data_IF_669841847668
#
_entry.id   IF_669841847668
#
_cell.length_a   1.000
_cell.length_b   1.000
_cell.length_c   1.000
_cell.angle_alpha   90.00
_cell.angle_beta   90.00
_cell.angle_gamma   90.00
#
_symmetry.space_group_name_H-M   'P 1'
#
loop_
_entity.id
_entity.type
_entity.pdbx_description
1 polymer ?
#
# COMPACT_ATOMS: atom_id res chain seq x y z
N UNK A 1 35.79 -111.87 -33.28
CA UNK A 1 36.13 -112.24 -34.81
C UNK A 1 36.74 -111.00 -34.65
N UNK A 2 37.62 -111.15 -35.31
CA UNK A 2 38.31 -110.11 -36.41
C UNK A 2 38.33 -109.98 -37.62
N UNK A 3 37.49 -109.24 -38.07
CA UNK A 3 37.21 -109.10 -39.90
C UNK A 3 38.42 -108.57 -40.54
N UNK A 4 39.13 -109.24 -41.56
CA UNK A 4 40.11 -108.99 -42.23
C UNK A 4 39.23 -108.95 -43.58
N UNK A 5 39.28 -107.52 -44.17
CA UNK A 5 38.92 -107.01 -45.50
C UNK A 5 40.40 -106.48 -46.42
N UNK A 6 40.68 -106.88 -47.21
CA UNK A 6 41.74 -107.03 -48.39
C UNK A 6 41.78 -105.26 -48.90
N UNK A 7 42.95 -104.39 -48.00
CA UNK A 7 42.94 -103.06 -48.42
C UNK A 7 42.23 -102.03 -47.50
N UNK A 8 41.58 -102.81 -45.83
CA UNK A 8 41.29 -101.90 -45.02
C UNK A 8 42.08 -102.62 -43.44
N UNK A 9 42.21 -101.59 -42.84
CA UNK A 9 42.92 -102.29 -41.32
C UNK A 9 42.15 -103.05 -40.76
N UNK A 10 42.15 -103.83 -39.98
CA UNK A 10 41.70 -104.73 -38.88
C UNK A 10 40.66 -104.39 -38.23
N UNK A 11 39.48 -104.15 -38.19
CA UNK A 11 38.26 -103.40 -37.05
C UNK A 11 38.09 -104.66 -36.14
N UNK A 12 37.83 -104.45 -35.37
CA UNK A 12 36.95 -105.11 -34.00
C UNK A 12 35.81 -105.01 -34.27
N UNK A 13 34.98 -105.97 -34.51
CA UNK A 13 33.96 -105.88 -34.96
C UNK A 13 32.19 -106.47 -33.66
N UNK A 14 33.21 -106.22 -32.60
CA UNK A 14 32.15 -106.79 -31.59
C UNK A 14 32.23 -108.62 -31.42
N UNK A 15 31.54 -108.60 -30.30
CA UNK A 15 31.45 -110.06 -29.48
C UNK A 15 30.22 -110.61 -30.42
N UNK A 16 30.54 -111.91 -31.23
CA UNK A 16 29.46 -112.60 -31.76
C UNK A 16 29.28 -113.50 -31.10
N UNK A 17 27.72 -114.34 -30.62
CA UNK A 17 27.12 -115.22 -29.92
C UNK A 17 26.77 -116.47 -31.59
N UNK A 18 27.04 -117.54 -31.70
CA UNK A 18 26.22 -118.01 -32.93
C UNK A 18 25.88 -119.86 -32.69
N UNK A 19 24.38 -120.06 -32.32
CA UNK A 19 24.01 -120.87 -31.94
C UNK A 19 23.85 -122.18 -32.41
N UNK A 20 24.14 -123.22 -31.88
CA UNK A 20 23.84 -124.71 -32.90
C UNK A 20 22.82 -124.82 -33.73
N UNK A 21 21.29 -124.30 -33.39
CA UNK A 21 20.08 -124.22 -34.60
C UNK A 21 20.26 -123.10 -35.31
N UNK A 22 21.75 -121.99 -35.44
CA UNK A 22 21.44 -121.17 -36.29
C UNK A 22 21.81 -121.65 -38.02
N UNK A 23 20.72 -120.96 -38.26
CA UNK A 23 20.83 -121.91 -40.03
C UNK A 23 22.08 -121.00 -40.50
N UNK A 24 22.77 -122.24 -41.72
CA UNK A 24 23.94 -121.73 -42.61
C UNK A 24 23.82 -120.49 -43.24
N UNK A 25 24.37 -119.32 -42.90
CA UNK A 25 24.61 -118.17 -43.42
C UNK A 25 24.23 -116.70 -42.67
N UNK A 26 23.75 -117.17 -41.21
CA UNK A 26 23.12 -116.05 -40.50
C UNK A 26 24.18 -114.93 -40.22
N UNK A 27 25.72 -115.62 -40.02
CA UNK A 27 26.77 -114.52 -39.58
C UNK A 27 27.34 -113.95 -40.73
N UNK A 28 27.06 -114.22 -42.11
CA UNK A 28 26.90 -113.18 -42.81
C UNK A 28 25.65 -112.63 -42.86
N UNK A 29 24.79 -113.07 -42.90
CA UNK A 29 23.63 -111.99 -43.06
C UNK A 29 23.48 -110.95 -41.49
N UNK A 30 24.48 -110.99 -40.72
CA UNK A 30 24.37 -110.34 -39.48
C UNK A 30 25.65 -109.50 -39.98
N UNK A 31 26.76 -109.82 -40.12
CA UNK A 31 27.74 -108.89 -40.62
C UNK A 31 27.22 -107.71 -42.12
N UNK A 32 26.54 -108.59 -42.96
CA UNK A 32 26.04 -107.65 -44.45
C UNK A 32 24.48 -106.85 -44.20
N UNK A 33 24.11 -106.97 -43.05
CA UNK A 33 23.17 -106.14 -42.66
C UNK A 33 23.41 -104.72 -42.31
N UNK A 34 23.47 -104.23 -43.30
CA UNK A 34 23.39 -102.67 -43.10
C UNK A 34 22.87 -102.35 -42.21
N UNK A 35 23.61 -101.78 -40.93
CA UNK A 35 22.85 -101.37 -40.06
C UNK A 35 22.01 -99.86 -40.03
N UNK A 36 21.17 -99.46 -39.67
CA UNK A 36 20.45 -97.92 -39.95
C UNK A 36 21.29 -96.68 -40.17
N UNK A 37 22.19 -96.90 -39.78
CA UNK A 37 23.02 -95.67 -39.75
C UNK A 37 23.83 -96.02 -41.31
N UNK A 38 23.75 -96.92 -41.96
CA UNK A 38 24.38 -97.53 -43.39
C UNK A 38 23.34 -96.98 -43.95
N UNK A 39 22.50 -97.20 -43.76
CA UNK A 39 21.68 -97.17 -44.71
C UNK A 39 20.44 -95.80 -45.36
N UNK A 40 20.57 -94.80 -44.53
CA UNK A 40 20.39 -93.26 -44.69
C UNK A 40 21.46 -92.31 -44.99
N UNK A 41 21.32 -91.91 -46.56
CA UNK A 41 22.36 -91.13 -46.95
C UNK A 41 22.44 -89.91 -46.66
N UNK A 42 23.90 -89.70 -46.59
CA UNK A 42 24.48 -88.16 -46.28
C UNK A 42 23.52 -87.28 -46.50
N UNK A 43 23.06 -86.79 -47.72
CA UNK A 43 22.62 -86.17 -48.27
C UNK A 43 21.26 -85.70 -47.46
N UNK A 44 20.84 -87.18 -46.67
CA UNK A 44 19.29 -86.67 -45.91
C UNK A 44 19.96 -85.91 -44.37
N UNK A 45 20.96 -86.32 -43.74
CA UNK A 45 21.74 -85.65 -42.52
C UNK A 45 22.08 -84.63 -42.90
N UNK A 46 22.07 -84.03 -44.05
CA UNK A 46 21.99 -82.55 -44.40
C UNK A 46 20.97 -81.42 -44.51
N UNK A 47 20.26 -82.48 -45.07
CA UNK A 47 19.19 -81.90 -45.29
C UNK A 47 18.52 -81.55 -44.15
N UNK A 48 18.41 -82.29 -43.14
CA UNK A 48 17.86 -82.53 -41.27
C UNK A 48 18.24 -81.23 -40.43
N UNK A 49 19.89 -81.39 -40.71
CA UNK A 49 20.46 -80.32 -40.16
C UNK A 49 19.97 -78.69 -40.85
N UNK A 50 20.13 -79.15 -42.02
CA UNK A 50 19.62 -77.52 -43.11
C UNK A 50 18.00 -77.35 -42.46
N UNK A 51 17.12 -77.56 -42.20
CA UNK A 51 16.61 -78.00 -42.04
C UNK A 51 15.77 -77.51 -40.58
N UNK A 52 16.75 -77.83 -39.88
CA UNK A 52 16.81 -77.54 -38.39
C UNK A 52 17.58 -75.89 -38.38
N UNK A 53 18.36 -75.69 -38.66
CA UNK A 53 18.30 -74.40 -38.74
C UNK A 53 17.80 -73.65 -39.65
N UNK A 54 17.32 -73.64 -40.73
CA UNK A 54 15.86 -72.63 -41.12
C UNK A 54 14.73 -72.83 -39.92
N UNK A 55 14.86 -73.48 -39.57
CA UNK A 55 13.38 -73.70 -38.25
C UNK A 55 14.32 -72.51 -37.24
N UNK A 56 15.38 -72.58 -36.62
CA UNK A 56 16.47 -71.78 -35.55
C UNK A 56 16.11 -70.27 -36.49
N UNK A 57 16.71 -70.32 -37.62
CA UNK A 57 16.25 -68.89 -37.99
C UNK A 57 15.10 -68.46 -38.15
N UNK A 58 13.72 -69.44 -38.30
CA UNK A 58 12.57 -68.61 -38.49
C UNK A 58 11.98 -67.77 -37.10
N UNK A 59 12.43 -69.28 -36.49
CA UNK A 59 12.02 -68.92 -34.79
C UNK A 59 12.33 -67.30 -34.29
N UNK A 60 14.17 -67.40 -34.42
CA UNK A 60 14.61 -66.21 -34.41
C UNK A 60 14.44 -64.85 -34.87
N UNK A 61 13.78 -64.85 -36.39
CA UNK A 61 12.71 -63.90 -37.20
C UNK A 61 11.65 -63.66 -36.49
N UNK A 62 11.10 -64.50 -35.97
CA UNK A 62 9.41 -64.16 -35.26
C UNK A 62 9.89 -63.58 -34.35
N UNK A 63 10.85 -63.86 -33.37
CA UNK A 63 11.34 -62.89 -31.71
C UNK A 63 11.79 -62.05 -32.23
N UNK A 64 12.10 -61.39 -33.10
CA UNK A 64 12.70 -60.47 -33.56
C UNK A 64 12.00 -59.64 -34.58
N UNK A 65 10.86 -59.79 -35.24
CA UNK A 65 10.12 -59.26 -35.43
C UNK A 65 8.72 -58.70 -34.83
N UNK A 66 8.97 -59.59 -33.38
CA UNK A 66 7.97 -59.17 -31.81
C UNK A 66 8.70 -58.04 -31.32
N UNK A 67 10.33 -58.15 -30.98
CA UNK A 67 10.74 -57.49 -30.62
C UNK A 67 10.95 -55.99 -30.91
N UNK A 68 11.09 -55.86 -32.49
CA UNK A 68 10.83 -54.90 -33.23
C UNK A 68 9.27 -54.06 -33.18
N UNK A 69 8.54 -54.80 -33.33
CA UNK A 69 7.13 -54.34 -32.56
C UNK A 69 6.60 -53.69 -31.48
N UNK A 70 7.64 -54.14 -30.21
CA UNK A 70 7.33 -53.95 -28.96
C UNK A 70 8.39 -52.51 -28.90
N UNK A 71 9.32 -52.44 -29.45
CA UNK A 71 10.39 -51.05 -29.69
C UNK A 71 9.14 -49.66 -30.67
N UNK A 72 8.61 -50.58 -31.53
CA UNK A 72 7.67 -49.69 -32.11
C UNK A 72 6.85 -49.13 -31.02
N UNK A 73 6.11 -49.55 -30.43
CA UNK A 73 4.94 -48.81 -29.54
C UNK A 73 5.43 -48.26 -28.16
N UNK A 74 6.37 -49.06 -27.94
CA UNK A 74 7.30 -47.90 -27.15
C UNK A 74 7.99 -46.76 -27.83
N UNK A 75 8.31 -46.93 -28.87
CA UNK A 75 8.86 -45.27 -29.63
C UNK A 75 7.63 -44.36 -29.52
N UNK A 76 6.46 -45.07 -29.87
CA UNK A 76 5.50 -43.84 -30.28
C UNK A 76 4.85 -43.60 -29.08
N UNK A 77 4.67 -44.31 -27.90
CA UNK A 77 4.50 -43.90 -26.30
C UNK A 77 5.48 -42.72 -25.88
N UNK A 78 6.37 -43.02 -26.72
CA UNK A 78 7.86 -41.95 -26.25
C UNK A 78 7.28 -40.14 -26.86
N UNK A 79 6.91 -40.59 -27.93
CA UNK A 79 6.65 -39.36 -28.85
C UNK A 79 5.47 -38.77 -28.13
N UNK A 80 4.73 -39.52 -27.75
CA UNK A 80 3.13 -38.86 -27.09
C UNK A 80 3.72 -38.26 -25.64
N UNK A 81 4.12 -38.83 -25.55
CA UNK A 81 4.77 -37.95 -23.97
C UNK A 81 5.39 -37.28 -24.39
N UNK A 82 6.46 -36.96 -25.29
CA UNK A 82 7.18 -35.90 -25.60
C UNK A 82 5.97 -35.01 -26.22
N UNK A 83 5.20 -34.92 -26.75
CA UNK A 83 4.64 -33.89 -27.27
C UNK A 83 3.60 -33.22 -26.03
N UNK A 84 3.04 -34.47 -25.38
CA UNK A 84 2.11 -33.83 -24.03
C UNK A 84 3.32 -32.74 -23.22
N UNK A 85 4.16 -33.22 -23.41
CA UNK A 85 5.44 -32.28 -22.19
C UNK A 85 5.65 -31.14 -23.19
N UNK A 86 5.95 -30.85 -24.73
CA UNK A 86 5.94 -29.63 -25.09
C UNK A 86 4.82 -29.00 -24.94
N UNK A 87 3.47 -29.33 -24.96
CA UNK A 87 2.12 -28.75 -24.75
C UNK A 87 2.26 -28.31 -23.52
N UNK A 88 2.34 -28.86 -22.43
CA UNK A 88 2.59 -28.63 -21.00
C UNK A 88 3.38 -27.37 -20.93
N UNK A 89 4.51 -27.48 -21.53
CA UNK A 89 5.63 -26.32 -21.58
C UNK A 89 5.53 -25.02 -22.32
N UNK A 90 4.51 -24.95 -23.52
CA UNK A 90 3.96 -23.78 -23.92
C UNK A 90 2.70 -23.21 -22.77
N UNK A 91 2.41 -24.33 -22.46
CA UNK A 91 0.99 -23.52 -21.73
C UNK A 91 1.63 -23.04 -19.92
N UNK A 92 2.91 -23.50 -19.93
CA UNK A 92 3.59 -22.54 -18.65
C UNK A 92 4.13 -21.55 -18.98
N UNK A 93 4.27 -21.20 -20.50
CA UNK A 93 5.36 -20.04 -20.84
C UNK A 93 4.22 -19.03 -21.01
N UNK A 94 2.70 -19.40 -21.36
CA UNK A 94 1.74 -18.27 -21.42
C UNK A 94 1.30 -18.16 -20.23
N UNK A 95 1.42 -18.74 -19.18
CA UNK A 95 0.50 -18.60 -17.56
C UNK A 95 1.76 -17.41 -17.05
N UNK A 96 3.62 -17.81 -17.12
CA UNK A 96 4.16 -16.75 -16.85
C UNK A 96 4.12 -15.71 -17.60
N UNK A 97 3.83 -15.40 -18.76
CA UNK A 97 3.80 -14.31 -19.69
C UNK A 97 2.61 -13.46 -18.61
N UNK A 98 1.29 -14.21 -18.74
CA UNK A 98 0.24 -13.53 -18.29
C UNK A 98 0.44 -13.29 -16.61
N UNK A 99 1.25 -13.71 -16.12
CA UNK A 99 1.54 -13.59 -14.53
C UNK A 99 2.75 -12.20 -14.29
N UNK A 100 3.79 -11.75 -15.57
CA UNK A 100 4.41 -10.91 -15.58
C UNK A 100 3.86 -9.18 -15.84
N UNK A 101 2.84 -9.63 -16.97
CA UNK A 101 1.78 -8.85 -17.34
C UNK A 101 0.82 -8.59 -16.28
N UNK A 102 0.17 -8.97 -15.04
CA UNK A 102 -0.24 -9.09 -13.58
C UNK A 102 0.72 -7.86 -12.94
N UNK A 103 1.46 -8.66 -12.63
CA UNK A 103 3.04 -7.91 -12.06
C UNK A 103 3.27 -6.66 -12.37
N UNK A 104 3.66 -6.50 -13.82
CA UNK A 104 3.63 -5.19 -14.18
C UNK A 104 2.65 -4.15 -14.27
N UNK A 105 1.42 -4.69 -14.29
CA UNK A 105 0.39 -3.52 -13.78
C UNK A 105 -0.10 -3.33 -12.29
N UNK A 106 0.60 -4.47 -11.47
CA UNK A 106 0.12 -4.01 -9.84
C UNK A 106 1.40 -2.85 -10.06
N UNK A 107 2.62 -2.97 -10.47
CA UNK A 107 3.67 -2.44 -9.96
C UNK A 107 3.25 -0.76 -10.38
N UNK A 108 2.90 -0.72 -11.58
CA UNK A 108 2.00 0.69 -12.19
C UNK A 108 1.04 1.48 -11.30
N UNK A 109 0.09 0.26 -10.65
CA UNK A 109 -1.06 0.63 -9.75
C UNK A 109 -0.23 1.36 -8.42
N UNK A 110 1.03 0.61 -7.76
CA UNK A 110 1.69 1.20 -6.58
C UNK A 110 2.11 2.48 -7.05
N UNK A 111 3.37 2.43 -8.28
CA UNK A 111 3.40 3.81 -8.67
C UNK A 111 2.42 5.14 -8.88
N UNK A 112 1.14 4.95 -8.98
CA UNK A 112 -0.07 5.39 -8.99
C UNK A 112 -0.16 6.12 -7.98
N UNK A 113 -0.44 4.90 -7.17
CA UNK A 113 -1.19 5.11 -5.46
C UNK A 113 0.40 6.24 -4.33
N UNK A 114 1.34 5.56 -5.23
CA UNK A 114 2.77 6.52 -4.40
C UNK A 114 2.57 7.94 -4.92
N UNK A 115 2.24 8.49 -6.02
CA UNK A 115 2.19 9.45 -6.45
C UNK A 115 1.21 10.50 -5.51
N UNK A 116 -0.39 9.88 -5.44
CA UNK A 116 -1.62 10.07 -4.70
C UNK A 116 -1.13 10.50 -3.26
N UNK A 117 -0.43 9.69 -2.72
CA UNK A 117 0.02 9.49 -1.39
C UNK A 117 0.96 11.26 -0.79
N UNK A 118 2.07 11.16 -1.91
CA UNK A 118 3.15 12.21 -2.26
C UNK A 118 1.82 13.33 -2.71
N UNK A 119 0.94 14.05 -2.96
CA UNK A 119 0.11 15.13 -3.26
C UNK A 119 -0.60 15.34 -2.52
N UNK A 120 -1.32 13.64 -1.41
CA UNK A 120 -2.39 14.13 -0.54
C UNK A 120 -0.72 14.44 0.71
N UNK A 121 0.02 13.92 0.66
CA UNK A 121 1.14 14.67 1.97
C UNK A 121 1.52 16.27 2.04
N UNK A 122 1.64 16.65 0.38
CA UNK A 122 1.89 17.76 -0.21
C UNK A 122 0.73 19.05 0.62
N UNK A 123 -0.91 18.48 0.32
CA UNK A 123 -1.84 19.06 0.63
C UNK A 123 -2.42 19.46 2.03
N UNK A 124 -1.80 18.06 2.96
CA UNK A 124 -1.67 18.08 4.34
C UNK A 124 -0.66 19.82 5.08
N UNK A 125 0.84 19.54 4.27
CA UNK A 125 1.92 20.55 5.05
C UNK A 125 1.18 21.89 4.53
N UNK A 126 0.91 22.37 3.44
CA UNK A 126 -0.09 23.27 2.97
C UNK A 126 -1.35 23.91 4.50
N UNK A 127 -2.10 22.97 4.64
CA UNK A 127 -3.48 23.06 5.18
C UNK A 127 -2.24 23.61 6.65
N UNK A 128 -1.43 21.90 6.94
CA UNK A 128 -0.79 22.97 8.04
C UNK A 128 -0.39 24.57 8.24
N UNK A 129 0.24 24.58 7.66
CA UNK A 129 0.83 26.07 7.44
C UNK A 129 -0.58 26.95 7.38
N UNK A 130 -1.24 27.29 6.78
CA UNK A 130 -2.46 27.59 6.59
C UNK A 130 -2.99 28.16 8.32
N UNK A 131 -2.91 26.83 9.02
CA UNK A 131 -3.27 26.84 10.09
C UNK A 131 -2.65 27.62 11.14
N UNK A 132 -1.73 27.62 10.86
CA UNK A 132 -0.41 28.72 11.54
C UNK A 132 -0.74 30.06 11.52
N UNK A 133 -0.58 30.33 10.15
CA UNK A 133 -1.36 31.35 9.77
C UNK A 133 -2.26 31.99 10.49
N UNK A 134 -3.44 31.38 10.64
CA UNK A 134 -4.71 31.54 11.14
C UNK A 134 -4.70 31.46 13.03
N UNK A 135 -3.92 30.77 13.33
CA UNK A 135 -3.27 30.83 14.37
C UNK A 135 -2.83 32.22 15.19
N UNK A 136 -2.05 32.88 14.24
CA UNK A 136 -0.60 33.75 14.32
C UNK A 136 -2.38 35.08 14.29
N UNK A 137 -2.85 35.02 13.00
CA UNK A 137 -3.74 36.37 13.10
C UNK A 137 -5.15 36.41 13.98
N UNK A 138 -5.35 35.00 14.73
CA UNK A 138 -6.59 35.16 15.65
C UNK A 138 -5.45 35.72 16.78
N UNK A 139 -4.43 35.48 17.06
CA UNK A 139 -3.61 35.71 18.53
C UNK A 139 -3.61 37.51 17.69
N UNK A 140 -3.52 37.99 17.22
CA UNK A 140 -3.18 39.74 16.92
C UNK A 140 -4.55 40.27 17.09
N UNK A 141 -5.33 39.61 16.55
CA UNK A 141 -6.78 39.85 16.70
C UNK A 141 -7.24 39.81 18.13
N UNK A 142 -6.76 39.17 19.07
CA UNK A 142 -7.09 38.94 20.42
C UNK A 142 -6.13 40.16 20.80
N UNK A 143 -5.09 40.28 20.61
CA UNK A 143 -4.04 41.33 20.83
C UNK A 143 -4.89 42.94 20.96
N UNK A 144 -5.06 42.94 19.88
CA UNK A 144 -5.92 44.68 19.30
C UNK A 144 -7.23 44.72 19.92
N UNK A 145 -8.25 43.59 20.30
CA UNK A 145 -9.21 43.68 21.01
C UNK A 145 -8.80 43.82 22.74
N UNK A 146 -7.73 43.77 23.30
CA UNK A 146 -7.17 43.80 24.33
C UNK A 146 -7.11 45.38 24.60
N UNK A 147 -5.89 45.86 23.21
CA UNK A 147 -5.89 47.32 23.31
C UNK A 147 -7.06 48.16 23.16
N UNK A 148 -8.36 47.79 22.12
CA UNK A 148 -9.47 48.21 22.44
C UNK A 148 -10.18 48.50 23.61
N UNK A 149 -10.12 47.53 24.64
CA UNK A 149 -10.93 47.28 25.81
C UNK A 149 -9.94 48.51 26.79
N UNK A 150 -8.64 48.52 27.18
CA UNK A 150 -8.10 49.56 27.43
C UNK A 150 -8.42 50.93 26.85
N UNK A 151 -8.85 51.58 25.74
CA UNK A 151 -9.00 52.53 25.48
C UNK A 151 -10.51 52.89 25.56
N UNK A 152 -11.19 51.78 26.28
CA UNK A 152 -12.61 52.03 26.21
C UNK A 152 -12.39 52.49 27.86
N UNK A 153 -11.79 51.82 28.45
CA UNK A 153 -11.45 52.02 30.07
C UNK A 153 -11.08 53.84 30.12
N UNK A 154 -9.93 54.12 29.37
CA UNK A 154 -9.48 55.34 29.34
C UNK A 154 -10.42 56.33 29.27
N UNK A 155 -11.13 56.07 28.15
CA UNK A 155 -12.47 57.21 27.39
C UNK A 155 -13.29 57.03 28.36
N UNK A 156 -13.71 56.20 28.97
CA UNK A 156 -14.67 56.14 30.65
C UNK A 156 -14.20 57.32 31.26
N UNK A 157 -13.06 57.24 31.73
CA UNK A 157 -11.82 57.63 32.96
C UNK A 157 -12.68 59.13 32.65
N UNK A 158 -11.75 59.89 31.27
CA UNK A 158 -11.57 61.18 31.11
C UNK A 158 -13.06 61.50 31.01
N UNK A 159 -14.21 60.69 30.57
CA UNK A 159 -15.91 61.38 30.23
C UNK A 159 -15.94 61.27 31.75
N UNK A 160 -15.37 60.85 32.73
CA UNK A 160 -16.01 61.09 34.10
C UNK A 160 -15.15 62.08 34.49
N UNK A 161 -13.61 62.46 34.36
CA UNK A 161 -13.40 63.48 34.83
C UNK A 161 -13.55 64.59 34.52
N UNK A 162 -14.57 65.04 33.08
CA UNK A 162 -14.90 65.73 31.94
C UNK A 162 -16.38 66.68 33.07
N UNK A 163 -16.89 65.38 33.06
CA UNK A 163 -18.53 65.30 34.20
C UNK A 163 -18.19 65.77 35.54
N UNK A 164 -17.11 65.26 36.64
CA UNK A 164 -16.78 66.24 37.87
C UNK A 164 -16.21 67.23 37.35
N UNK A 165 -15.61 67.98 36.51
CA UNK A 165 -15.18 69.02 35.89
C UNK A 165 -16.24 69.91 35.88
N UNK A 166 -17.53 69.61 35.24
CA UNK A 166 -18.61 70.21 34.89
C UNK A 166 -19.51 70.71 35.96
N UNK A 167 -19.87 69.52 36.67
CA UNK A 167 -20.30 69.80 38.13
C UNK A 167 -19.35 70.99 38.78
N UNK A 168 -18.01 70.97 38.95
CA UNK A 168 -17.02 71.91 39.91
C UNK A 168 -17.73 73.41 39.23
N UNK A 169 -17.68 73.57 37.62
CA UNK A 169 -18.04 74.62 37.14
C UNK A 169 -19.11 75.15 37.72
N UNK A 170 -20.34 74.11 37.33
CA UNK A 170 -21.87 74.50 38.00
C UNK A 170 -21.95 75.08 39.27
N UNK A 171 -21.40 74.44 40.39
CA UNK A 171 -21.18 74.98 41.27
C UNK A 171 -20.65 75.82 41.72
N UNK A 172 -19.21 76.37 40.98
CA UNK A 172 -19.01 77.63 41.05
C UNK A 172 -19.54 78.53 40.36
N UNK A 173 -20.41 78.75 39.20
CA UNK A 173 -21.17 79.32 38.86
C UNK A 173 -22.54 79.88 39.64
N UNK A 174 -23.15 78.93 40.59
CA UNK A 174 -24.09 79.32 41.88
C UNK A 174 -23.40 80.20 42.57
N UNK A 175 -22.25 80.03 43.07
CA UNK A 175 -21.69 80.45 44.22
C UNK A 175 -21.45 81.89 44.00
N UNK A 176 -21.24 82.38 42.35
CA UNK A 176 -21.26 83.76 41.56
C UNK A 176 -22.44 83.98 41.75
N UNK A 177 -23.37 83.48 41.18
CA UNK A 177 -24.58 84.05 41.39
C UNK A 177 -24.98 84.81 42.90
N UNK A 178 -24.79 84.01 43.41
CA UNK A 178 -25.29 83.81 45.19
C UNK A 178 -24.37 85.23 45.72
N UNK A 179 -23.55 85.54 45.31
CA UNK A 179 -22.36 86.46 45.93
C UNK A 179 -22.83 88.06 44.79
N UNK A 180 -23.33 87.81 43.80
CA UNK A 180 -23.83 88.85 42.77
C UNK A 180 -25.03 89.55 43.72
N UNK A 181 -26.07 88.43 43.94
CA UNK A 181 -27.34 88.92 44.39
C UNK A 181 -27.39 89.23 45.88
N UNK A 182 -25.98 89.37 46.54
CA UNK A 182 -25.93 89.27 48.24
C UNK A 182 -24.78 90.99 47.77
N UNK A 183 -24.68 91.07 47.04
CA UNK A 183 -23.88 92.72 45.92
C UNK A 183 -25.20 93.51 45.80
N UNK A 184 -25.95 93.01 45.35
CA UNK A 184 -27.34 93.87 44.56
C UNK A 184 -27.81 94.12 46.28
N UNK A 185 -28.19 93.26 47.01
CA UNK A 185 -28.72 93.34 48.29
C UNK A 185 -27.60 94.74 49.12
N UNK A 186 -26.75 94.89 49.61
CA UNK A 186 -26.01 95.55 49.86
C UNK A 186 -25.84 97.04 49.30
N UNK A 187 -25.75 97.16 48.28
CA UNK A 187 -26.20 98.31 46.93
C UNK A 187 -27.59 98.87 47.59
N UNK A 188 -28.48 97.86 47.06
CA UNK A 188 -29.62 98.77 47.97
C UNK A 188 -30.03 99.28 49.17
N UNK A 189 -29.24 98.33 50.04
CA UNK A 189 -29.11 98.74 51.42
C UNK A 189 -28.26 100.09 51.54
N UNK A 190 -27.31 100.68 51.15
CA UNK A 190 -26.34 101.78 50.75
C UNK A 190 -26.81 103.08 49.98
N UNK A 191 -27.89 102.81 48.85
CA UNK A 191 -29.00 103.35 48.32
C UNK A 191 -29.77 104.24 49.58
N UNK A 192 -30.60 103.22 50.17
CA UNK A 192 -31.25 103.18 51.33
C UNK A 192 -30.40 104.08 52.43
N UNK A 193 -29.34 104.08 52.99
CA UNK A 193 -28.59 104.62 53.91
C UNK A 193 -28.40 106.18 52.94
N UNK A 194 -27.95 106.16 52.40
CA UNK A 194 -27.52 107.53 51.51
C UNK A 194 -28.87 108.46 51.38
N UNK A 195 -29.98 108.06 51.27
CA UNK A 195 -31.61 108.74 51.18
C UNK A 195 -31.79 109.54 51.89
N UNK A 196 -31.74 108.18 53.63
CA UNK A 196 -32.18 108.71 54.86
C UNK A 196 -30.97 109.66 55.59
N UNK A 197 -29.25 109.43 55.15
CA UNK A 197 -28.51 111.18 55.27
C UNK A 197 -28.80 112.52 54.89
N UNK A 198 -29.18 111.96 53.35
CA UNK A 198 -29.26 113.14 52.50
C UNK A 198 -31.28 113.94 53.55
N UNK A 199 -31.76 113.11 53.62
CA UNK A 199 -33.16 113.26 54.70
C UNK A 199 -32.33 114.34 55.91
N UNK A 200 -31.42 113.82 56.51
CA UNK A 200 -31.43 113.96 57.79
C UNK A 200 -30.53 115.65 57.99
N UNK A 201 -29.75 115.42 56.65
CA UNK A 201 -29.12 116.43 56.41
C UNK A 201 -29.74 117.83 56.21
N UNK A 202 -30.82 117.75 55.01
CA UNK A 202 -32.15 118.45 54.66
C UNK A 202 -32.74 119.00 55.77
N UNK A 203 -32.97 118.13 56.74
CA UNK A 203 -33.76 118.11 58.57
C UNK A 203 -32.82 119.25 58.88
N UNK A 204 -31.42 118.85 59.45
CA UNK A 204 -30.68 119.70 59.63
C UNK A 204 -30.78 121.08 59.06
N UNK A 205 -30.45 121.15 57.83
CA UNK A 205 -29.81 122.76 57.23
C UNK A 205 -31.48 123.63 57.89
N UNK A 206 -32.35 122.88 56.99
CA UNK A 206 -34.09 123.51 57.66
C UNK A 206 -34.19 123.53 59.35
N UNK A 207 -33.85 123.33 60.45
CA UNK A 207 -33.46 123.46 61.49
C UNK A 207 -32.48 124.57 61.73
N UNK A 208 -31.08 124.65 61.16
CA UNK A 208 -30.68 126.09 61.31
C UNK A 208 -31.30 127.01 60.73
N UNK A 209 -31.20 127.33 59.68
CA UNK A 209 -32.29 128.26 59.11
C UNK A 209 -33.42 128.91 60.06
N UNK A 210 -34.13 128.39 60.75
CA UNK A 210 -35.36 127.89 61.85
C UNK A 210 -34.73 128.97 63.15
N UNK A 211 -33.26 128.22 63.77
CA UNK A 211 -32.73 129.33 64.19
C UNK A 211 -32.29 130.50 63.81
N UNK A 212 -31.58 130.21 63.07
CA UNK A 212 -31.17 131.44 62.46
C UNK A 212 -31.77 132.75 62.27
N UNK A 213 -33.61 132.31 62.06
CA UNK A 213 -34.43 132.72 62.25
C UNK A 213 -35.13 133.67 63.61
N UNK A 214 -35.10 132.57 64.44
CA UNK A 214 -35.18 132.84 65.63
C UNK A 214 -33.88 134.11 66.70
N UNK A 215 -32.94 133.90 66.11
CA UNK A 215 -32.34 134.58 66.82
C UNK A 215 -31.91 136.17 65.95
N UNK A 216 -32.36 136.12 64.69
CA UNK A 216 -32.67 137.37 64.48
C UNK A 216 -34.07 138.03 65.14
N UNK A 217 -34.28 137.55 65.75
CA UNK A 217 -35.81 137.69 66.47
C UNK A 217 -35.70 138.36 68.03
N UNK A 218 -34.34 137.96 68.36
CA UNK A 218 -33.95 138.42 70.14
C UNK A 218 -33.11 139.53 70.00
#
# INVERSE_FOLDING_TARGET
>A
VTLLVEGYPPSHAGVITVYDDSKPGTLNDFLGAMTEDDVRPEALRRFEAMVEEVARQASEASRNATAAGQASEQAQTSAGQAAESATAAVNAAGAAEASATQAASSAASAESSAGTATTKAGEASASAASADTARTAAAASAAAAKTSEANADVSRTAAGDSAAAAAASATAAQTSAARAGASETAAKTSETQAASSAGDAGASATAAAASEKAAAAS
#
